data_IF_184122382457
#
_entry.id   IF_184122382457
#
_cell.length_a   1.000
_cell.length_b   1.000
_cell.length_c   1.000
_cell.angle_alpha   90.00
_cell.angle_beta   90.00
_cell.angle_gamma   90.00
#
_symmetry.space_group_name_H-M   'P 1'
#
loop_
_entity.id
_entity.type
_entity.pdbx_description
1 polymer ?
#
# COMPACT_ATOMS: atom_id res chain seq x y z
N UNK A 1 -4.10 0.55 26.09
CA UNK A 1 -4.63 1.15 25.36
C UNK A 1 -5.38 2.29 26.23
N UNK A 2 -4.95 3.62 25.19
CA UNK A 2 -5.72 4.70 25.93
C UNK A 2 -6.94 4.63 25.41
N UNK A 3 -7.94 5.51 25.87
CA UNK A 3 -9.53 5.70 25.09
C UNK A 3 -9.36 6.51 24.21
N UNK A 4 -7.70 7.51 24.01
CA UNK A 4 -8.06 7.86 22.78
C UNK A 4 -7.63 7.54 21.21
N UNK A 5 -6.23 6.52 21.67
CA UNK A 5 -5.80 5.49 20.80
C UNK A 5 -7.35 4.89 19.94
N UNK A 6 -8.15 3.91 20.83
CA UNK A 6 -9.15 3.84 20.01
C UNK A 6 -9.98 4.16 19.21
N UNK A 7 -10.82 5.38 19.65
CA UNK A 7 -11.14 6.51 19.23
C UNK A 7 -10.71 6.74 18.38
N UNK A 8 -9.57 7.15 18.06
CA UNK A 8 -9.07 7.74 16.61
C UNK A 8 -8.57 6.56 15.47
N UNK A 9 -8.27 5.79 15.59
CA UNK A 9 -8.66 4.33 15.36
C UNK A 9 -9.80 4.11 14.52
N UNK A 10 -10.74 3.90 15.66
CA UNK A 10 -12.33 3.77 14.69
C UNK A 10 -12.93 5.26 13.91
N UNK A 11 -12.21 6.57 14.35
CA UNK A 11 -12.41 7.30 13.81
C UNK A 11 -12.00 7.25 11.88
N UNK A 12 -10.31 7.14 11.97
CA UNK A 12 -9.65 6.63 10.69
C UNK A 12 -10.51 5.88 9.86
N UNK A 13 -10.90 4.43 10.03
CA UNK A 13 -11.22 3.87 9.52
C UNK A 13 -12.67 3.80 8.89
N UNK A 14 -13.30 4.57 9.89
CA UNK A 14 -15.09 5.44 9.52
C UNK A 14 -14.43 5.90 7.99
N UNK A 15 -13.58 7.27 8.26
CA UNK A 15 -13.29 8.07 7.23
C UNK A 15 -12.85 7.40 5.92
N UNK A 16 -12.22 6.12 6.24
CA UNK A 16 -11.35 5.37 4.71
C UNK A 16 -12.54 5.01 4.20
N UNK A 17 -13.39 4.48 5.10
CA UNK A 17 -14.47 3.41 4.76
C UNK A 17 -15.71 4.71 3.93
N UNK A 18 -15.61 5.80 4.19
CA UNK A 18 -16.54 7.12 3.53
C UNK A 18 -15.46 7.86 2.62
N UNK A 19 -14.28 7.71 2.32
CA UNK A 19 -14.02 8.20 1.33
C UNK A 19 -13.68 7.08 -0.24
N UNK A 20 -13.41 5.77 0.48
CA UNK A 20 -13.05 5.04 -0.69
C UNK A 20 -14.09 3.89 -0.49
N UNK A 21 -14.34 3.52 -1.92
CA UNK A 21 -15.86 2.52 -2.03
C UNK A 21 -15.18 1.13 -1.67
N UNK A 22 -15.95 0.42 -1.37
CA UNK A 22 -15.86 -1.12 -0.55
C UNK A 22 -14.56 -1.95 -1.49
N UNK A 23 -14.49 -1.69 -2.82
CA UNK A 23 -13.92 -2.06 -3.70
C UNK A 23 -12.12 -1.73 -2.94
N UNK A 24 -11.95 -0.47 -3.25
CA UNK A 24 -10.81 0.37 -2.74
C UNK A 24 -10.85 -0.36 -1.29
N UNK A 25 -11.58 -0.12 0.15
CA UNK A 25 -11.15 -0.19 1.21
C UNK A 25 -12.12 -1.33 1.51
N UNK A 26 -11.28 -2.31 2.36
CA UNK A 26 -12.32 -3.01 3.07
C UNK A 26 -11.34 -3.39 4.10
N UNK A 27 -12.32 -2.82 5.63
CA UNK A 27 -12.12 -3.23 6.95
C UNK A 27 -12.39 -5.02 7.68
N UNK A 28 -11.29 -5.13 8.21
CA UNK A 28 -11.35 -6.56 8.75
C UNK A 28 -12.70 -6.56 9.74
N UNK A 29 -13.09 -7.88 9.75
CA UNK A 29 -14.50 -8.05 10.90
C UNK A 29 -13.97 -8.48 12.09
N UNK A 30 -12.35 -9.49 12.27
CA UNK A 30 -12.25 -9.64 13.58
C UNK A 30 -10.76 -9.02 13.75
N UNK A 31 -9.97 -8.54 13.34
CA UNK A 31 -8.67 -7.37 13.56
C UNK A 31 -9.14 -5.94 13.27
N UNK A 32 -8.19 -4.94 14.04
CA UNK A 32 -8.22 -3.72 13.86
C UNK A 32 -7.64 -3.64 12.64
N UNK A 33 -8.07 -3.36 11.47
CA UNK A 33 -6.83 -3.68 10.42
C UNK A 33 -8.43 -3.72 9.15
N UNK A 34 -7.80 -3.72 7.83
CA UNK A 34 -8.01 -4.04 7.06
C UNK A 34 -7.05 -3.96 5.58
N UNK A 35 -8.22 -4.08 4.39
CA UNK A 35 -6.98 -4.55 3.24
C UNK A 35 -7.96 -3.19 2.30
N UNK A 36 -6.58 -2.31 1.69
CA UNK A 36 -7.24 -1.47 0.54
C UNK A 36 -5.98 -1.74 -0.60
N UNK A 37 -6.70 -1.84 -1.60
CA UNK A 37 -6.61 -1.86 -3.30
C UNK A 37 -6.16 -0.43 -3.82
N UNK A 38 -5.23 -0.13 -4.05
CA UNK A 38 -4.36 1.06 -5.15
C UNK A 38 -4.90 0.81 -6.03
N UNK A 39 -5.50 1.59 -7.31
CA UNK A 39 -5.55 1.54 -8.60
C UNK A 39 -4.63 2.69 -9.34
N UNK A 40 -3.47 2.59 -9.72
CA UNK A 40 -2.39 3.69 -10.02
C UNK A 40 -3.05 4.69 -11.56
N UNK A 41 -2.80 5.68 -11.43
CA UNK A 41 -3.32 6.20 -12.83
C UNK A 41 -2.04 6.08 -13.51
N UNK A 42 -2.02 5.04 -14.89
CA UNK A 42 -0.40 5.30 -15.10
C UNK A 42 -0.51 6.41 -16.52
N UNK A 43 0.18 7.26 -16.78
CA UNK A 43 0.98 8.40 -17.68
C UNK A 43 0.52 7.52 -18.97
N UNK A 44 0.60 8.43 -19.94
CA UNK A 44 0.06 7.95 -21.49
C UNK A 44 1.64 7.22 -21.88
N UNK A 45 1.67 6.21 -22.53
CA UNK A 45 2.91 5.47 -23.01
C UNK A 45 3.90 5.03 -21.42
N UNK A 46 3.07 4.34 -20.20
CA UNK A 46 4.11 3.77 -18.95
C UNK A 46 4.10 2.51 -19.93
N UNK A 47 5.95 2.52 -19.53
CA UNK A 47 6.13 0.77 -20.58
C UNK A 47 6.89 0.23 -18.75
N UNK A 48 6.55 -1.22 -19.11
CA UNK A 48 7.30 -2.03 -18.41
C UNK A 48 8.24 -2.84 -19.11
N UNK A 49 9.51 -3.41 -17.94
CA UNK A 49 10.32 -4.17 -18.57
C UNK A 49 10.31 -5.77 -18.42
N UNK A 50 9.74 -6.68 -19.52
CA UNK A 50 9.76 -7.73 -18.49
C UNK A 50 11.08 -8.77 -18.84
N UNK A 51 11.61 -9.37 -18.10
CA UNK A 51 12.76 -10.21 -17.96
C UNK A 51 12.42 -11.67 -18.12
N UNK A 52 12.32 -12.11 -18.88
CA UNK A 52 11.92 -13.55 -19.48
C UNK A 52 13.32 -14.68 -19.15
N UNK A 53 13.35 -15.47 -18.16
CA UNK A 53 14.11 -16.85 -17.65
C UNK A 53 14.22 -17.63 -18.74
N UNK A 54 14.48 -17.59 -19.94
CA UNK A 54 14.44 -18.38 -20.95
C UNK A 54 15.96 -19.09 -20.99
N UNK A 55 15.88 -20.30 -20.51
CA UNK A 55 17.14 -21.26 -20.59
C UNK A 55 17.46 -22.02 -22.05
N UNK A 56 17.25 -20.44 -23.15
CA UNK A 56 17.77 -20.73 -24.45
C UNK A 56 18.76 -19.84 -24.99
N UNK A 57 19.98 -20.31 -25.66
CA UNK A 57 20.99 -19.57 -25.80
C UNK A 57 20.40 -18.18 -26.98
N UNK A 58 20.54 -16.89 -26.32
CA UNK A 58 20.96 -15.75 -27.50
C UNK A 58 19.81 -14.79 -27.35
N UNK A 59 20.77 -13.40 -26.74
CA UNK A 59 19.81 -11.92 -26.57
C UNK A 59 19.33 -11.99 -25.30
N UNK A 60 20.20 -11.54 -24.17
CA UNK A 60 19.39 -10.39 -23.00
C UNK A 60 18.68 -9.18 -23.71
N UNK A 61 17.47 -9.76 -23.89
CA UNK A 61 16.05 -9.01 -24.31
C UNK A 61 14.74 -8.61 -23.53
N UNK A 62 15.46 -7.98 -22.34
CA UNK A 62 14.31 -7.27 -21.79
C UNK A 62 12.87 -7.22 -22.72
N UNK A 63 11.95 -7.39 -23.17
CA UNK A 63 10.74 -6.94 -23.47
C UNK A 63 9.88 -5.49 -22.66
N UNK A 64 10.00 -4.68 -23.73
CA UNK A 64 9.32 -3.49 -22.74
C UNK A 64 8.30 -3.16 -23.97
N UNK A 65 7.29 -3.45 -23.29
CA UNK A 65 5.54 -3.58 -23.04
C UNK A 65 5.21 -2.01 -22.81
N UNK A 66 4.21 -1.44 -23.25
CA UNK A 66 3.48 -0.47 -23.28
C UNK A 66 2.24 -0.74 -22.72
N UNK A 67 1.40 -0.17 -21.72
CA UNK A 67 0.59 -0.92 -20.86
C UNK A 67 -0.68 0.70 -20.25
N UNK A 68 -1.42 0.34 -20.54
CA UNK A 68 -2.60 1.30 -19.85
C UNK A 68 -2.96 0.90 -18.40
N UNK A 69 -2.85 0.08 -18.07
CA UNK A 69 -3.51 -0.60 -16.58
C UNK A 69 -3.03 -1.95 -15.95
N UNK A 70 -2.67 -1.48 -14.91
CA UNK A 70 -1.37 -2.14 -14.27
C UNK A 70 -2.71 -3.00 -13.03
N UNK A 71 -2.66 -4.30 -12.82
CA UNK A 71 -3.07 -4.81 -11.36
C UNK A 71 -2.64 -4.05 -10.20
N UNK A 72 -3.76 -3.79 -9.28
CA UNK A 72 -3.94 -2.85 -8.04
C UNK A 72 -2.48 -3.39 -7.13
N UNK A 73 -2.09 -2.50 -6.47
CA UNK A 73 -0.88 -2.82 -5.52
C UNK A 73 -1.97 -3.02 -4.31
N UNK A 74 -1.89 -4.47 -3.63
CA UNK A 74 -2.60 -4.19 -1.96
C UNK A 74 -1.90 -4.16 -1.09
N UNK A 75 -2.58 -3.35 0.10
CA UNK A 75 -1.78 -2.80 1.37
C UNK A 75 -2.75 -3.45 2.17
N UNK A 76 -2.45 -4.75 3.08
CA UNK A 76 -2.63 -5.24 4.06
C UNK A 76 -2.68 -4.31 4.91
N UNK A 77 -3.48 -4.41 6.43
CA UNK A 77 -2.58 -3.83 7.26
C UNK A 77 -3.29 -3.83 8.56
N UNK A 78 -2.93 -4.18 9.99
CA UNK A 78 -2.95 -3.95 11.50
C UNK A 78 -3.00 -3.10 12.06
N UNK A 79 -3.54 -2.62 13.17
CA UNK A 79 -3.83 -1.44 13.94
C UNK A 79 -3.22 -2.02 15.51
N UNK A 80 -2.26 -1.95 15.75
CA UNK A 80 -1.93 -2.34 17.67
C UNK A 80 -2.50 -1.39 18.13
N UNK A 81 -3.06 -2.05 19.34
CA UNK A 81 -4.00 -1.31 20.50
C UNK A 81 -3.30 -0.19 21.27
N UNK A 82 -1.93 0.46 20.61
CA UNK A 82 -1.41 1.64 20.93
C UNK A 82 -1.11 2.58 19.95
N UNK A 83 -1.53 2.40 18.59
CA UNK A 83 -1.53 3.13 17.55
C UNK A 83 -2.60 4.22 17.71
N UNK A 84 -2.67 5.28 17.53
CA UNK A 84 -1.46 5.98 16.81
C UNK A 84 -0.58 6.69 17.76
N UNK A 85 -0.54 6.58 18.97
CA UNK A 85 0.20 7.49 20.04
C UNK A 85 1.72 6.69 19.59
N UNK A 86 2.17 5.47 20.08
CA UNK A 86 3.16 4.52 20.56
C UNK A 86 3.98 3.70 19.47
N UNK A 87 2.78 3.07 18.55
CA UNK A 87 3.37 2.66 17.60
C UNK A 87 2.80 2.16 16.04
N UNK A 88 3.33 2.17 14.87
CA UNK A 88 3.08 1.98 14.10
C UNK A 88 1.97 1.09 13.39
N UNK A 89 1.28 0.83 12.31
CA UNK A 89 0.50 -0.37 11.65
C UNK A 89 1.37 -0.94 11.38
N UNK A 90 1.55 -2.50 11.62
CA UNK A 90 1.91 -3.49 10.59
C UNK A 90 1.17 -4.04 9.73
N UNK A 91 2.01 -3.94 8.42
CA UNK A 91 1.46 -3.78 6.96
C UNK A 91 2.04 -5.12 6.00
N UNK A 92 1.72 -5.70 4.98
CA UNK A 92 2.18 -6.34 4.45
C UNK A 92 1.84 -5.45 2.81
N UNK A 93 2.67 -4.90 1.85
CA UNK A 93 2.74 -4.55 0.29
C UNK A 93 2.95 -5.73 -0.60
N UNK A 94 1.73 -5.88 -1.54
CA UNK A 94 1.80 -6.70 -2.62
C UNK A 94 1.25 -6.07 -3.94
N UNK A 95 2.13 -6.35 -4.94
CA UNK A 95 1.92 -5.86 -6.06
C UNK A 95 2.89 -6.83 -7.14
N UNK A 96 1.64 -7.35 -7.78
CA UNK A 96 2.47 -8.54 -9.24
C UNK A 96 3.54 -7.94 -10.10
N UNK A 97 3.77 -6.42 -10.50
CA UNK A 97 4.43 -5.86 -11.67
C UNK A 97 5.33 -4.69 -10.58
N UNK A 98 5.35 -4.90 -9.67
CA UNK A 98 6.91 -4.59 -8.77
C UNK A 98 7.90 -5.46 -8.02
N UNK A 99 9.36 -5.61 -8.46
CA UNK A 99 10.28 -5.99 -7.98
C UNK A 99 9.94 -5.81 -6.44
N UNK A 100 10.75 -7.61 -5.91
CA UNK A 100 11.19 -6.94 -4.43
C UNK A 100 11.72 -6.29 -3.79
N UNK A 101 13.15 -5.35 -4.43
CA UNK A 101 13.53 -4.05 -4.26
C UNK A 101 12.78 -2.95 -4.29
N UNK A 102 11.35 -2.64 -5.27
CA UNK A 102 10.72 -1.72 -5.49
C UNK A 102 9.82 -1.77 -4.28
N UNK A 103 9.24 -3.07 -3.61
CA UNK A 103 8.20 -3.19 -2.80
C UNK A 103 9.20 -2.68 -1.64
N UNK A 104 10.01 -3.02 -1.01
CA UNK A 104 10.98 -2.49 0.12
C UNK A 104 11.11 -1.38 0.13
N UNK A 105 11.39 -0.62 -0.84
CA UNK A 105 11.59 1.10 -0.78
C UNK A 105 10.46 1.63 -0.37
N UNK A 106 9.32 0.86 -1.04
CA UNK A 106 7.82 1.28 -0.32
C UNK A 106 7.85 1.10 0.52
N UNK A 107 7.88 0.26 1.21
CA UNK A 107 7.90 -0.15 2.80
C UNK A 107 8.89 0.75 3.69
N UNK A 108 9.86 0.46 3.00
CA UNK A 108 10.41 2.37 3.53
C UNK A 108 10.25 3.24 3.69
N UNK A 109 9.74 3.93 2.68
CA UNK A 109 8.72 5.37 2.54
C UNK A 109 7.48 5.37 3.65
N UNK A 110 7.11 4.11 3.19
CA UNK A 110 5.62 4.15 4.47
C UNK A 110 6.06 4.06 6.13
N UNK A 111 6.80 3.78 6.19
CA UNK A 111 7.61 3.46 7.69
C UNK A 111 8.19 4.93 8.21
N UNK A 112 8.64 6.04 6.85
CA UNK A 112 9.52 7.17 7.16
C UNK A 112 8.39 7.90 7.17
N UNK A 113 7.04 8.31 5.98
CA UNK A 113 5.59 8.48 6.70
C UNK A 113 4.92 8.11 8.01
N UNK A 114 5.22 7.13 8.47
CA UNK A 114 4.67 6.93 9.95
C UNK A 114 5.69 7.88 11.00
N UNK A 115 7.57 8.11 10.74
CA UNK A 115 7.95 8.17 11.71
C UNK A 115 7.90 10.15 11.44
N UNK A 116 7.36 10.59 10.53
CA UNK A 116 6.92 11.95 10.06
C UNK A 116 5.57 12.55 11.17
N UNK A 117 4.70 11.68 10.87
CA UNK A 117 3.57 11.84 11.69
C UNK A 117 3.16 11.13 12.63
N UNK A 118 4.07 10.86 13.59
CA UNK A 118 3.92 10.45 14.49
C UNK A 118 3.06 10.64 15.84
N UNK A 119 2.36 9.85 16.39
CA UNK A 119 1.75 10.46 17.41
C UNK A 119 0.00 10.78 16.65
N UNK A 120 -0.30 10.96 15.16
CA UNK A 120 -1.70 10.95 14.38
C UNK A 120 -1.40 9.69 13.24
N UNK A 121 -2.85 10.03 12.96
CA UNK A 121 -3.45 8.57 12.00
C UNK A 121 -2.68 9.06 10.41
N UNK A 122 -2.08 7.46 9.70
CA UNK A 122 -1.49 7.61 8.48
C UNK A 122 -1.52 6.87 7.35
N UNK A 123 -2.60 6.21 7.83
CA UNK A 123 -3.29 5.30 6.88
C UNK A 123 -3.62 6.25 5.17
N UNK A 124 -4.54 7.19 5.74
CA UNK A 124 -5.57 7.98 4.38
C UNK A 124 -3.71 8.75 3.60
N UNK A 125 -2.37 8.87 4.10
CA UNK A 125 -1.15 9.69 4.19
C UNK A 125 -0.79 8.06 3.32
N UNK A 126 -0.24 7.17 3.68
CA UNK A 126 0.36 6.21 3.06
C UNK A 126 -0.95 5.48 1.68
N UNK A 127 -2.06 5.66 1.58
CA UNK A 127 -3.05 5.70 0.32
C UNK A 127 -2.49 6.64 -0.58
N UNK A 128 -2.43 8.07 0.13
CA UNK A 128 -2.40 8.66 -1.03
C UNK A 128 -0.83 8.69 -2.09
N UNK A 129 -0.47 8.15 -1.11
CA UNK A 129 1.52 8.19 -1.35
C UNK A 129 1.55 7.18 -2.31
N UNK A 130 1.15 5.86 -2.36
CA UNK A 130 0.88 4.74 -2.72
C UNK A 130 0.11 5.11 -4.38
N UNK A 131 -0.62 5.93 -4.05
CA UNK A 131 -1.26 6.46 -5.55
C UNK A 131 -0.94 7.13 -6.66
N UNK A 132 0.26 8.02 -6.36
CA UNK A 132 0.91 9.07 -6.77
C UNK A 132 2.00 8.55 -7.54
#
# INVERSE_FOLDING_TARGET
>A
MSSEDREAQEDELLALASIYDGDEFRKAESVQGGETRIYLDLPQNFKIFVSGNSNECLQNSGFEYTICFLPPLVLNFELPPDYPSSSPPSFTLSGKWLSPTQLSALCKHLDNLWEEHRGSVVLFAWMQFLKE
#
